data_IF_865750756041
#
_entry.id   IF_865750756041
#
_cell.length_a   1.000
_cell.length_b   1.000
_cell.length_c   1.000
_cell.angle_alpha   90.00
_cell.angle_beta   90.00
_cell.angle_gamma   90.00
#
_symmetry.space_group_name_H-M   'P 1'
#
loop_
_entity.id
_entity.type
_entity.pdbx_description
1 polymer ?
#
# COMPACT_ATOMS: atom_id res chain seq x y z
N UNK A 1 10.79 25.69 -5.56
CA UNK A 1 12.24 24.51 -5.39
C UNK A 1 12.06 23.87 -6.67
N UNK A 2 13.51 23.27 -7.17
CA UNK A 2 13.35 22.64 -7.79
C UNK A 2 13.55 21.26 -6.64
N UNK A 3 12.91 19.84 -7.50
CA UNK A 3 12.07 18.89 -6.31
C UNK A 3 13.88 18.27 -6.00
N UNK A 4 13.96 17.71 -4.50
CA UNK A 4 15.14 17.36 -4.16
C UNK A 4 15.29 15.87 -4.53
N UNK A 5 16.30 15.87 -5.79
CA UNK A 5 17.23 15.01 -6.50
C UNK A 5 17.73 13.88 -5.23
N UNK A 6 16.93 12.51 -5.13
CA UNK A 6 17.33 11.52 -4.34
C UNK A 6 16.98 10.16 -4.57
N UNK A 7 17.07 9.36 -3.82
CA UNK A 7 16.41 7.90 -3.77
C UNK A 7 14.94 7.95 -2.97
N UNK A 8 13.95 7.24 -4.00
CA UNK A 8 12.70 7.02 -3.07
C UNK A 8 11.78 5.36 -3.43
N UNK A 9 11.16 4.51 -2.79
CA UNK A 9 10.95 3.74 -2.30
C UNK A 9 9.85 3.56 -2.60
N UNK A 10 9.20 2.64 -3.48
CA UNK A 10 7.64 2.34 -3.54
C UNK A 10 7.43 1.21 -3.19
N UNK A 11 6.58 0.51 -1.66
CA UNK A 11 6.42 0.21 -0.97
C UNK A 11 5.12 -0.92 -0.66
N UNK A 12 4.78 -1.95 -1.60
CA UNK A 12 3.33 -2.71 -1.09
C UNK A 12 4.11 -3.63 -0.08
N UNK A 13 2.69 -4.08 0.57
CA UNK A 13 2.82 -4.97 1.91
C UNK A 13 1.36 -5.78 1.42
N UNK A 14 1.25 -7.04 0.99
CA UNK A 14 0.48 -7.92 0.53
C UNK A 14 0.17 -9.10 1.63
N UNK A 15 -0.42 -9.95 1.95
CA UNK A 15 -0.94 -11.19 2.39
C UNK A 15 -1.28 -11.84 1.09
N UNK A 16 -0.70 -13.25 0.80
CA UNK A 16 -1.56 -13.95 -0.16
C UNK A 16 -1.22 -12.65 -1.07
N UNK A 17 -2.72 -12.70 -2.14
CA UNK A 17 -3.21 -12.15 -3.34
C UNK A 17 -3.56 -10.38 -2.49
N UNK A 18 -3.80 -10.46 -1.45
CA UNK A 18 -4.45 -8.99 -0.81
C UNK A 18 -3.62 -7.81 -0.48
N UNK A 19 -3.80 -6.92 -0.65
CA UNK A 19 -3.03 -5.77 -0.51
C UNK A 19 -3.59 -4.88 0.77
N UNK A 20 -2.45 -5.04 1.61
CA UNK A 20 -2.98 -4.36 2.84
C UNK A 20 -2.58 -3.20 2.95
N UNK A 21 -1.39 -2.20 2.30
CA UNK A 21 -0.91 -1.00 2.94
C UNK A 21 0.10 -1.20 1.26
N UNK A 22 0.03 0.48 1.00
CA UNK A 22 1.15 0.86 0.08
C UNK A 22 1.51 2.07 0.31
N UNK A 23 2.61 2.32 0.12
CA UNK A 23 3.31 4.00 -0.02
C UNK A 23 4.70 4.10 -0.77
N UNK A 24 4.92 5.45 -1.06
CA UNK A 24 6.32 5.89 -1.23
C UNK A 24 6.94 6.45 0.31
N UNK A 25 8.31 5.83 0.25
CA UNK A 25 8.96 6.26 1.13
C UNK A 25 10.31 7.19 0.38
N UNK A 26 10.71 8.51 1.40
CA UNK A 26 11.78 9.26 1.07
C UNK A 26 12.30 9.15 1.94
N UNK A 27 13.76 10.01 1.67
CA UNK A 27 15.10 10.20 2.65
C UNK A 27 14.19 10.50 3.70
N UNK A 28 15.22 10.10 5.41
CA UNK A 28 14.69 9.85 6.41
C UNK A 28 13.78 8.80 6.88
N UNK A 29 12.95 7.95 5.94
CA UNK A 29 11.85 7.59 6.31
C UNK A 29 12.46 5.96 6.61
N UNK A 30 11.91 5.26 7.72
CA UNK A 30 12.42 3.74 7.94
C UNK A 30 11.26 2.90 8.21
N UNK A 31 11.10 1.65 7.44
CA UNK A 31 10.53 0.40 7.47
C UNK A 31 10.55 -0.28 8.40
N UNK A 32 9.65 -0.35 9.37
CA UNK A 32 10.14 -1.32 10.64
C UNK A 32 8.99 -2.33 10.62
N UNK A 33 9.76 -4.06 11.02
CA UNK A 33 8.97 -5.07 11.14
C UNK A 33 9.13 -5.80 12.60
N UNK A 34 8.45 -6.21 13.27
CA UNK A 34 7.91 -6.31 14.43
C UNK A 34 6.59 -7.34 15.35
N UNK A 35 6.96 -7.75 16.23
CA UNK A 35 5.49 -8.18 17.12
C UNK A 35 4.99 -6.47 17.77
N UNK A 36 5.64 -6.15 17.99
CA UNK A 36 5.15 -4.98 18.87
C UNK A 36 4.46 -4.19 18.13
N UNK A 37 3.61 -3.18 18.72
CA UNK A 37 2.95 -1.78 18.40
C UNK A 37 3.33 -0.44 18.01
N UNK A 38 4.62 -0.92 17.86
CA UNK A 38 5.81 0.16 17.10
C UNK A 38 6.23 -0.35 15.89
N UNK A 39 5.98 -1.24 15.86
CA UNK A 39 6.44 -1.76 13.98
C UNK A 39 5.70 -1.17 13.31
N UNK A 40 6.08 -0.36 11.88
CA UNK A 40 5.37 0.02 10.66
C UNK A 40 4.24 -1.34 10.31
N UNK A 41 4.86 -2.49 10.66
CA UNK A 41 4.03 -3.66 10.08
C UNK A 41 4.35 -4.76 10.91
N UNK A 42 3.33 -5.23 11.82
CA UNK A 42 3.24 -5.70 13.24
C UNK A 42 3.18 -7.38 12.56
N UNK A 43 3.63 -8.25 13.19
CA UNK A 43 3.42 -9.65 12.94
C UNK A 43 2.89 -10.15 13.92
N UNK A 44 1.48 -11.11 14.09
CA UNK A 44 1.69 -11.94 14.93
C UNK A 44 1.68 -13.53 14.75
N UNK A 45 2.27 -14.11 15.40
CA UNK A 45 2.88 -15.53 15.42
C UNK A 45 4.04 -15.81 14.65
N UNK A 46 5.07 -15.33 14.96
CA UNK A 46 6.25 -15.77 14.77
C UNK A 46 7.46 -15.08 15.75
N UNK A 47 9.10 -16.04 15.47
CA UNK A 47 9.89 -15.31 16.50
C UNK A 47 10.81 -14.46 15.61
N UNK A 48 10.33 -13.33 15.47
CA UNK A 48 10.80 -11.95 15.33
C UNK A 48 11.04 -11.25 16.46
N UNK A 49 12.18 -10.29 16.50
CA UNK A 49 12.62 -9.67 17.38
C UNK A 49 10.97 -8.53 17.96
N UNK A 50 10.86 -8.16 18.47
CA UNK A 50 10.32 -6.57 19.16
C UNK A 50 9.91 -5.63 17.94
N UNK A 51 11.11 -5.23 17.20
CA UNK A 51 11.45 -4.19 16.24
C UNK A 51 12.93 -4.25 15.51
N UNK A 52 12.56 -4.87 14.32
CA UNK A 52 13.82 -4.69 13.22
C UNK A 52 13.67 -3.70 12.05
N UNK A 53 14.40 -2.78 11.33
CA UNK A 53 14.75 -1.72 10.70
C UNK A 53 14.84 -2.41 9.43
N UNK A 54 13.54 -2.63 8.49
CA UNK A 54 13.83 -3.78 7.41
C UNK A 54 14.04 -2.69 6.51
N UNK A 55 13.72 -1.66 6.23
CA UNK A 55 14.73 -0.36 4.96
C UNK A 55 14.78 0.62 5.74
N UNK A 56 15.91 1.71 5.76
CA UNK A 56 16.27 2.78 5.52
C UNK A 56 16.38 3.28 3.98
N UNK A 57 16.03 4.43 4.28
CA UNK A 57 16.15 5.48 3.14
C UNK A 57 16.56 6.48 3.38
N UNK A 58 17.82 6.60 2.85
CA UNK A 58 18.92 8.06 3.04
C UNK A 58 18.87 8.78 1.68
N UNK A 59 19.23 9.20 1.89
CA UNK A 59 19.34 10.90 0.76
C UNK A 59 19.40 10.42 -0.92
N UNK A 60 20.61 9.41 -0.90
CA UNK A 60 21.03 8.82 -2.13
C UNK A 60 20.78 7.21 -2.07
N UNK A 61 20.64 6.50 -0.80
CA UNK A 61 20.61 5.65 -0.79
C UNK A 61 19.46 4.26 0.06
N UNK A 62 19.54 3.41 -0.19
CA UNK A 62 18.64 2.92 0.37
C UNK A 62 19.24 1.68 1.08
N UNK A 63 18.95 1.29 2.46
CA UNK A 63 19.33 -0.20 2.98
C UNK A 63 18.19 -1.16 3.02
N UNK A 64 18.20 -1.88 2.98
CA UNK A 64 17.70 -2.99 2.99
C UNK A 64 18.16 -4.43 4.46
N UNK A 65 17.72 -4.65 5.62
CA UNK A 65 18.10 -5.12 6.35
C UNK A 65 17.35 -6.76 6.55
N UNK A 66 17.94 -8.05 6.44
CA UNK A 66 17.79 -8.81 6.46
C UNK A 66 18.23 -10.25 7.48
N UNK A 67 16.90 -10.80 7.70
CA UNK A 67 18.12 -12.46 8.93
C UNK A 67 17.73 -13.87 7.76
N UNK A 68 18.21 -14.75 8.58
CA UNK A 68 17.63 -15.99 8.02
C UNK A 68 16.21 -16.56 8.09
N UNK A 69 15.48 -15.95 8.69
CA UNK A 69 14.18 -16.12 8.96
C UNK A 69 13.02 -15.74 7.96
N UNK A 70 14.37 -14.51 6.90
CA UNK A 70 13.39 -13.68 5.95
C UNK A 70 13.79 -14.61 4.51
N UNK A 71 12.88 -14.59 3.75
CA UNK A 71 13.08 -14.96 2.08
C UNK A 71 13.10 -13.71 1.09
N UNK A 72 14.22 -13.14 0.91
CA UNK A 72 14.87 -12.25 0.07
C UNK A 72 14.46 -12.82 -1.19
N UNK A 73 14.09 -11.95 -2.24
CA UNK A 73 14.16 -12.08 -3.96
C UNK A 73 14.50 -11.03 -4.52
N UNK A 74 16.00 -10.55 -5.13
CA UNK A 74 16.51 -9.44 -5.19
C UNK A 74 16.69 -9.36 -6.76
N UNK A 75 15.66 -8.63 -7.27
CA UNK A 75 15.78 -8.04 -8.82
C UNK A 75 16.46 -6.98 -9.59
N UNK A 76 17.97 -7.25 -10.02
CA UNK A 76 18.74 -6.52 -10.71
C UNK A 76 18.90 -6.82 -11.92
N UNK A 77 18.48 -5.90 -13.28
CA UNK A 77 18.42 -6.45 -14.52
C UNK A 77 17.74 -7.46 -14.97
N UNK A 78 17.99 -8.44 -15.34
CA UNK A 78 17.27 -9.66 -16.04
C UNK A 78 17.13 -10.72 -14.73
N UNK A 79 18.31 -11.26 -14.08
CA UNK A 79 18.30 -11.68 -13.01
C UNK A 79 17.64 -11.66 -11.62
N UNK A 80 17.44 -12.58 -10.79
CA UNK A 80 16.77 -12.46 -9.73
C UNK A 80 18.07 -13.45 -8.56
N UNK A 81 18.28 -12.63 -7.82
CA UNK A 81 19.35 -13.55 -6.52
C UNK A 81 18.43 -13.40 -5.28
N UNK A 82 18.73 -15.01 -4.51
CA UNK A 82 17.97 -15.18 -3.31
C UNK A 82 19.08 -14.39 -2.20
N UNK A 83 18.51 -14.36 -1.03
CA UNK A 83 19.00 -14.08 0.04
C UNK A 83 20.53 -14.65 0.48
N UNK A 84 20.90 -16.05 0.16
CA UNK A 84 21.78 -16.79 0.08
C UNK A 84 23.18 -16.50 -1.10
N UNK A 85 22.53 -16.01 -2.54
CA UNK A 85 23.76 -15.66 -3.79
C UNK A 85 23.73 -14.06 -3.03
N UNK A 86 23.15 -13.29 -2.49
CA UNK A 86 23.51 -11.89 -2.06
C UNK A 86 24.84 -12.00 -0.86
N UNK A 87 24.09 -13.11 -0.11
CA UNK A 87 25.38 -13.38 1.09
C UNK A 87 26.81 -13.90 0.45
N UNK A 88 26.74 -14.77 -0.32
CA UNK A 88 28.14 -15.59 -1.06
C UNK A 88 28.62 -14.95 -2.31
N UNK A 89 28.01 -13.74 -2.60
CA UNK A 89 28.27 -12.54 -3.52
C UNK A 89 29.19 -11.41 -3.21
N UNK A 90 28.60 -11.33 -1.77
CA UNK A 90 29.11 -10.05 -0.75
C UNK A 90 28.34 -8.93 -0.93
N UNK A 91 27.21 -8.86 -1.63
CA UNK A 91 26.75 -7.90 -2.01
C UNK A 91 25.64 -7.46 -0.62
N UNK A 92 25.32 -8.64 0.07
CA UNK A 92 24.75 -8.46 1.65
C UNK A 92 26.00 -8.35 2.86
N UNK A 93 26.19 -7.72 3.61
CA UNK A 93 27.31 -7.58 4.46
C UNK A 93 26.68 -8.06 5.75
N UNK A 94 27.35 -8.60 6.42
CA UNK A 94 26.44 -8.93 8.26
C UNK A 94 26.47 -7.48 8.72
N UNK A 95 25.43 -7.57 9.43
CA UNK A 95 25.49 -6.59 10.53
C UNK A 95 24.82 -7.08 11.39
N UNK A 96 24.61 -6.14 13.01
CA UNK A 96 23.85 -6.45 13.99
C UNK A 96 22.57 -4.85 14.14
N UNK A 97 21.56 -5.10 14.41
CA UNK A 97 20.82 -4.39 15.13
C UNK A 97 21.16 -3.11 16.32
N UNK A 98 20.06 -2.51 16.85
CA UNK A 98 20.79 -2.15 18.04
C UNK A 98 20.35 -3.13 19.18
N UNK A 99 19.68 -4.03 19.21
CA UNK A 99 18.74 -5.30 20.09
C UNK A 99 20.42 -6.27 19.75
N UNK A 100 21.30 -6.22 18.86
CA UNK A 100 22.33 -7.38 19.11
C UNK A 100 22.11 -8.14 18.20
N UNK A 101 20.91 -8.04 17.68
CA UNK A 101 20.37 -9.55 16.86
C UNK A 101 21.97 -9.48 15.28
N UNK A 102 21.43 -11.06 15.06
CA UNK A 102 22.60 -10.44 13.63
C UNK A 102 21.90 -10.59 12.56
N UNK A 103 22.03 -10.34 11.59
CA UNK A 103 21.56 -10.43 10.36
C UNK A 103 22.55 -9.87 9.17
N UNK A 104 21.71 -9.37 7.76
CA UNK A 104 22.49 -9.21 6.75
C UNK A 104 21.94 -7.56 5.85
N UNK A 105 22.70 -7.13 5.17
CA UNK A 105 22.23 -5.69 5.40
C UNK A 105 23.09 -5.22 3.46
N UNK A 106 22.14 -4.97 2.48
CA UNK A 106 22.42 -5.07 1.26
C UNK A 106 21.72 -3.54 0.79
N UNK A 107 22.39 -2.57 0.27
CA UNK A 107 22.23 -1.49 -0.39
C UNK A 107 21.49 -1.55 -1.90
N UNK A 108 20.21 -1.02 -1.99
CA UNK A 108 19.40 -1.02 -2.85
C UNK A 108 19.52 0.55 -3.59
N UNK A 109 20.12 0.46 -5.13
CA UNK A 109 20.35 1.30 -6.00
C UNK A 109 18.89 1.55 -7.04
N UNK A 110 18.52 2.90 -6.93
CA UNK A 110 17.25 3.01 -8.20
C UNK A 110 17.52 1.92 -9.50
N UNK A 111 16.36 1.82 -9.60
CA UNK A 111 15.71 0.10 -10.62
C UNK A 111 15.93 -1.00 -10.00
N UNK A 112 16.30 -1.12 -8.63
CA UNK A 112 16.44 -2.39 -8.00
C UNK A 112 14.70 -2.60 -7.44
N UNK A 113 14.61 -3.99 -7.13
CA UNK A 113 13.23 -4.62 -6.99
C UNK A 113 13.70 -5.55 -6.07
N UNK A 114 12.81 -5.27 -4.95
CA UNK A 114 12.80 -6.43 -3.86
C UNK A 114 11.76 -7.00 -3.29
N UNK A 115 11.33 -8.22 -2.93
CA UNK A 115 10.68 -9.05 -2.32
C UNK A 115 11.43 -9.04 -1.04
N UNK A 116 10.32 -9.36 -0.09
CA UNK A 116 10.95 -10.17 1.19
C UNK A 116 9.55 -10.28 1.87
N UNK A 117 9.83 -11.56 1.72
CA UNK A 117 8.91 -12.57 2.59
C UNK A 117 9.32 -13.06 4.03
N UNK A 118 8.10 -12.93 5.11
CA UNK A 118 8.52 -13.71 6.18
C UNK A 118 7.24 -14.08 6.40
N UNK A 119 6.56 -15.08 7.08
CA UNK A 119 5.74 -15.79 7.50
C UNK A 119 4.59 -15.79 6.51
N UNK A 120 3.21 -15.33 6.38
CA UNK A 120 2.29 -14.84 5.17
C UNK A 120 2.76 -13.72 4.57
N UNK A 121 3.20 -12.63 5.03
CA UNK A 121 3.51 -11.73 4.10
C UNK A 121 4.17 -11.79 3.11
N UNK A 122 4.41 -10.50 2.40
CA UNK A 122 4.76 -9.80 1.45
C UNK A 122 5.28 -8.79 1.12
N UNK A 123 6.07 -8.63 1.85
CA UNK A 123 6.62 -6.85 1.31
C UNK A 123 7.64 -6.73 0.12
N UNK A 124 7.14 -5.97 -1.03
CA UNK A 124 7.52 -5.77 -2.33
C UNK A 124 7.62 -3.94 -1.98
N UNK A 125 9.03 -4.48 -2.89
CA UNK A 125 9.93 -2.54 -2.65
C UNK A 125 10.53 -2.27 -4.24
N UNK A 126 10.57 -1.34 -4.42
CA UNK A 126 10.86 -0.91 -5.96
C UNK A 126 11.84 0.60 -5.79
N UNK A 127 12.71 0.56 -5.96
CA UNK A 127 13.57 1.80 -5.56
C UNK A 127 13.65 2.62 -6.69
N UNK A 128 13.49 4.13 -6.79
CA UNK A 128 13.29 4.98 -8.12
C UNK A 128 14.10 6.34 -7.93
N UNK A 129 13.98 7.07 -8.74
CA UNK A 129 14.49 8.59 -8.71
C UNK A 129 13.45 9.56 -8.23
N UNK A 130 13.57 9.81 -7.32
CA UNK A 130 13.04 11.36 -7.37
C UNK A 130 12.53 12.21 -7.93
N UNK A 131 10.94 12.31 -7.92
CA UNK A 131 10.90 13.66 -8.40
C UNK A 131 10.32 13.17 -10.31
N UNK A 132 10.87 11.26 -10.24
CA UNK A 132 9.74 10.67 -11.75
C UNK A 132 8.48 11.12 -11.64
N UNK A 133 7.68 10.91 -10.37
CA UNK A 133 6.04 10.91 -10.44
C UNK A 133 5.96 12.83 -9.85
N UNK A 134 4.51 13.14 -10.45
CA UNK A 134 3.78 14.42 -9.78
C UNK A 134 3.49 13.79 -8.72
N UNK A 135 3.43 15.00 -7.83
CA UNK A 135 2.74 14.42 -6.72
C UNK A 135 1.94 16.12 -6.14
N UNK A 136 0.41 15.24 -6.09
CA UNK A 136 -0.67 15.59 -6.14
C UNK A 136 -1.39 15.90 -4.44
N UNK A 137 -2.13 17.19 -4.07
CA UNK A 137 -3.02 17.54 -2.60
C UNK A 137 -3.44 16.17 -2.54
N UNK A 138 -3.81 15.60 -1.81
CA UNK A 138 -5.04 14.39 -1.16
C UNK A 138 -6.03 15.09 -1.53
N UNK A 139 -7.44 14.93 -2.18
CA UNK A 139 -9.18 15.39 -2.04
C UNK A 139 -8.99 15.31 -0.16
N UNK A 140 -9.41 16.69 -0.19
CA UNK A 140 -10.07 16.72 1.60
C UNK A 140 -11.57 16.59 1.47
N UNK A 141 -12.34 16.65 0.48
CA UNK A 141 -13.64 16.25 0.61
C UNK A 141 -13.53 14.80 0.57
N UNK A 142 -12.79 14.26 0.19
CA UNK A 142 -13.41 12.86 -0.34
C UNK A 142 -12.07 11.84 0.66
N UNK A 143 -11.58 11.82 1.83
CA UNK A 143 -10.73 11.07 2.02
C UNK A 143 -10.35 9.60 1.26
N UNK A 144 -9.19 9.26 0.76
CA UNK A 144 -9.00 8.16 0.03
C UNK A 144 -8.99 8.20 -1.66
N UNK A 145 -9.32 9.43 -2.25
CA UNK A 145 -9.61 9.52 -3.22
C UNK A 145 -8.39 10.20 -4.05
N UNK A 146 -7.86 10.02 -5.12
CA UNK A 146 -6.37 10.81 -5.63
C UNK A 146 -7.13 12.40 -6.04
N UNK A 147 -6.11 13.16 -5.70
CA UNK A 147 -6.32 14.68 -6.17
C UNK A 147 -6.07 15.21 -7.34
N UNK A 148 -5.53 14.21 -8.43
CA UNK A 148 -5.35 14.36 -9.34
C UNK A 148 -5.99 13.78 -10.08
N UNK A 149 -7.10 12.57 -9.97
CA UNK A 149 -8.01 11.93 -11.49
C UNK A 149 -9.19 11.26 -10.18
N UNK A 150 -9.23 11.74 -8.95
CA UNK A 150 -10.49 10.91 -8.22
C UNK A 150 -10.60 9.93 -8.25
N UNK A 151 -9.70 8.45 -8.63
CA UNK A 151 -9.81 7.58 -8.46
C UNK A 151 -9.55 6.92 -6.60
N UNK A 152 -10.15 5.64 -6.27
CA UNK A 152 -9.60 5.54 -5.43
C UNK A 152 -8.14 5.16 -5.03
N UNK A 153 -8.06 5.10 -3.78
CA UNK A 153 -6.05 5.17 -3.31
C UNK A 153 -6.25 4.23 -2.69
N UNK A 154 -5.22 3.10 -2.96
CA UNK A 154 -4.72 2.35 -1.71
C UNK A 154 -4.57 2.03 -0.43
N UNK A 155 -4.61 1.31 0.75
CA UNK A 155 -4.60 2.06 2.05
C UNK A 155 -3.35 2.15 1.67
N UNK A 156 -3.30 3.15 3.33
CA UNK A 156 -2.01 3.99 3.22
C UNK A 156 -0.76 2.86 4.13
N UNK A 157 0.39 2.87 3.82
CA UNK A 157 1.47 2.94 4.71
C UNK A 157 1.65 3.84 6.13
N UNK A 158 1.32 3.23 7.16
CA UNK A 158 1.50 3.89 8.45
C UNK A 158 3.20 4.07 8.59
N UNK A 159 3.49 4.78 7.92
CA UNK A 159 5.03 5.36 8.37
C UNK A 159 4.62 7.03 7.80
N UNK A 160 5.54 7.65 8.80
CA UNK A 160 5.32 9.00 8.72
C UNK A 160 5.98 9.66 7.29
N UNK A 161 5.36 10.76 6.99
CA UNK A 161 6.01 11.50 5.56
C UNK A 161 5.54 10.46 4.61
N UNK A 162 5.08 9.49 4.73
CA UNK A 162 4.80 8.41 3.33
C UNK A 162 3.61 8.83 2.64
N UNK A 163 3.98 8.36 1.21
CA UNK A 163 2.80 9.25 0.44
C UNK A 163 2.02 8.04 -0.12
N UNK A 164 0.90 8.19 -0.96
CA UNK A 164 0.14 7.37 -1.15
C UNK A 164 -0.03 7.34 -2.77
N UNK A 165 0.32 6.21 -3.46
CA UNK A 165 0.55 6.31 -4.88
C UNK A 165 -0.72 6.23 -5.58
N UNK A 166 -1.16 6.63 -6.64
CA UNK A 166 -2.41 5.99 -7.46
C UNK A 166 -2.35 5.45 -8.66
N UNK A 167 -2.68 4.14 -8.55
CA UNK A 167 -2.61 2.95 -9.89
C UNK A 167 -3.28 3.93 -11.16
N UNK A 168 -4.46 4.64 -11.05
CA UNK A 168 -4.84 5.28 -12.21
C UNK A 168 -3.50 6.02 -13.14
N UNK A 169 -3.86 6.65 -12.56
CA UNK A 169 -2.71 8.09 -13.11
C UNK A 169 -1.60 8.37 -12.72
N UNK A 170 -1.01 7.56 -12.05
CA UNK A 170 0.59 7.49 -11.46
C UNK A 170 0.99 8.32 -10.19
N UNK A 171 0.07 9.79 -9.93
CA UNK A 171 0.43 10.46 -9.25
C UNK A 171 0.74 9.83 -7.48
N UNK A 172 1.58 10.73 -7.32
CA UNK A 172 1.75 10.45 -5.54
C UNK A 172 0.95 11.65 -4.76
N UNK A 173 0.41 11.29 -3.95
CA UNK A 173 -0.87 11.92 -2.87
C UNK A 173 0.43 12.21 -1.58
N UNK A 174 0.05 13.55 -1.05
CA UNK A 174 0.78 13.68 0.41
C UNK A 174 -0.11 13.30 1.46
N UNK A 175 0.17 13.74 2.71
CA UNK A 175 -0.70 13.08 3.49
C UNK A 175 -2.00 14.78 3.73
N UNK A 176 -2.92 14.50 4.20
CA UNK A 176 -3.63 16.07 4.29
C UNK A 176 -2.61 17.03 5.12
N UNK A 177 -2.53 18.19 4.86
CA UNK A 177 -1.68 19.17 5.80
C UNK A 177 -3.10 19.18 6.19
N UNK A 178 -2.02 19.18 8.13
CA UNK A 178 -2.69 18.95 9.27
C UNK A 178 -3.47 20.56 9.50
N UNK A 179 -2.56 21.85 8.87
CA UNK A 179 -3.08 23.10 9.02
C UNK A 179 -4.48 23.16 7.86
N UNK A 180 -4.80 22.70 6.91
CA UNK A 180 -5.83 22.17 6.51
C UNK A 180 -7.36 21.96 6.82
N UNK A 181 -6.47 21.03 8.33
CA UNK A 181 -8.08 20.28 8.91
C UNK A 181 -8.45 21.48 9.95
N UNK A 182 -7.82 22.24 10.82
CA UNK A 182 -8.27 23.05 11.81
C UNK A 182 -9.19 24.29 11.59
N UNK A 183 -8.61 24.37 10.05
CA UNK A 183 -10.23 25.70 9.77
C UNK A 183 -11.40 25.12 8.87
N UNK A 184 -11.23 24.02 8.77
CA UNK A 184 -12.39 23.21 8.40
C UNK A 184 -13.34 22.69 9.53
N UNK A 185 -12.71 23.01 10.78
CA UNK A 185 -13.15 22.42 12.05
C UNK A 185 -14.41 23.10 12.30
N UNK A 186 -13.70 24.56 12.62
CA UNK A 186 -14.01 26.15 13.19
C UNK A 186 -14.97 26.72 12.60
N UNK A 187 -14.90 26.49 11.41
CA UNK A 187 -16.15 27.46 10.04
C UNK A 187 -17.26 26.65 10.35
N UNK A 188 -17.82 25.90 11.05
CA UNK A 188 -18.76 24.77 11.36
C UNK A 188 -19.33 25.62 12.62
N UNK A 189 -18.69 26.33 13.70
CA UNK A 189 -19.15 26.65 14.45
C UNK A 189 -19.70 27.86 14.66
N UNK A 190 -19.03 29.20 14.14
CA UNK A 190 -19.89 30.13 14.12
C UNK A 190 -20.95 30.69 13.51
N UNK A 191 -21.43 29.82 12.83
CA UNK A 191 -23.10 30.00 12.09
C UNK A 191 -24.09 29.65 13.07
N UNK A 192 -23.85 28.47 14.21
CA UNK A 192 -25.18 28.27 14.67
C UNK A 192 -25.52 29.54 15.83
N UNK A 193 -24.58 30.06 16.08
CA UNK A 193 -25.39 30.80 17.42
C UNK A 193 -26.22 32.12 17.21
N UNK A 194 -27.01 32.33 16.04
CA UNK A 194 -27.53 33.20 15.70
C UNK A 194 -28.98 33.08 16.01
N UNK A 195 -29.88 31.68 15.88
CA UNK A 195 -30.95 31.31 15.95
C UNK A 195 -31.76 30.68 17.47
N UNK A 196 -31.00 31.11 18.71
CA UNK A 196 -32.08 31.48 20.01
C UNK A 196 -32.77 32.24 19.67
N UNK A 197 -33.97 31.40 19.06
CA UNK A 197 -35.82 32.41 19.43
C UNK A 197 -35.80 32.26 20.66
N UNK A 198 -36.62 33.58 20.71
CA UNK A 198 -37.04 33.99 21.81
C UNK A 198 -38.46 33.26 21.95
N UNK A 199 -38.73 31.80 22.68
CA UNK A 199 -40.29 31.73 22.98
C UNK A 199 -39.48 30.90 24.34
N UNK A 200 -40.48 31.79 25.14
CA UNK A 200 -41.17 30.95 26.26
C UNK A 200 -41.40 29.77 27.07
N UNK A 201 -40.82 30.24 27.99
CA UNK A 201 -41.07 29.51 29.16
C UNK A 201 -42.61 28.79 29.93
N UNK A 202 -42.84 27.54 29.55
CA UNK A 202 -43.85 27.28 29.98
C UNK A 202 -43.44 25.77 30.50
N UNK A 203 -44.12 25.62 32.23
CA UNK A 203 -43.93 24.27 32.63
C UNK A 203 -44.54 23.33 32.12
N UNK A 204 -44.39 22.21 31.94
CA UNK A 204 -45.37 20.80 31.85
C UNK A 204 -44.93 19.51 32.11
N UNK A 205 -45.33 19.54 33.50
CA UNK A 205 -44.94 17.83 34.10
C UNK A 205 -45.67 16.78 33.34
N UNK A 206 -44.79 15.58 33.79
CA UNK A 206 -45.25 13.91 33.73
C UNK A 206 -46.16 13.69 32.47
N UNK A 207 -46.25 12.95 31.79
CA UNK A 207 -47.28 11.35 31.74
C UNK A 207 -46.36 10.48 31.07
N UNK A 208 -45.83 8.62 32.24
CA UNK A 208 -46.18 7.64 31.51
C UNK A 208 -47.07 7.29 31.12
N UNK A 209 -47.30 6.41 29.84
CA UNK A 209 -48.34 5.28 29.68
C UNK A 209 -47.97 5.02 27.93
N UNK A 210 -46.87 3.89 27.56
CA UNK A 210 -47.45 2.65 27.21
C UNK A 210 -48.58 2.29 26.15
N UNK A 211 -48.58 2.44 24.87
CA UNK A 211 -49.12 1.42 24.32
C UNK A 211 -48.79 0.98 22.89
N UNK A 212 -48.57 -0.11 22.74
CA UNK A 212 -48.68 -1.57 21.83
C UNK A 212 -49.79 -1.14 20.12
N UNK A 213 -49.33 -1.98 19.01
CA UNK A 213 -50.14 -1.93 18.04
C UNK A 213 -49.75 -0.66 17.12
N UNK A 214 -49.49 -1.39 15.61
CA UNK A 214 -49.48 -2.84 14.59
C UNK A 214 -49.42 -2.93 13.36
N UNK A 215 -49.29 -3.67 12.81
CA UNK A 215 -49.00 -3.99 11.20
C UNK A 215 -49.35 -2.43 10.53
N UNK A 216 -48.63 -2.42 9.83
CA UNK A 216 -48.76 -2.78 7.73
C UNK A 216 -47.46 -2.04 7.14
N UNK A 217 -47.26 -2.83 6.41
CA UNK A 217 -48.10 -3.07 4.88
C UNK A 217 -48.10 -2.22 3.83
N UNK A 218 -47.16 -2.11 2.73
CA UNK A 218 -47.38 -2.01 1.69
C UNK A 218 -47.49 -0.39 0.60
N UNK A 219 -46.63 -0.07 0.09
CA UNK A 219 -46.48 0.55 -1.19
C UNK A 219 -45.17 0.90 -1.61
N UNK A 220 -44.69 0.31 -2.60
CA UNK A 220 -44.34 0.41 -3.95
C UNK A 220 -44.89 1.90 -4.22
N UNK A 221 -43.73 2.69 -4.60
CA UNK A 221 -43.98 4.37 -5.48
C UNK A 221 -42.05 3.71 -6.38
N UNK A 222 -42.45 3.15 -7.20
CA UNK A 222 -41.71 3.71 -8.64
C UNK A 222 -42.62 4.38 -9.23
N UNK A 223 -42.31 5.92 -9.76
CA UNK A 223 -41.91 6.07 -11.14
C UNK A 223 -40.60 6.86 -11.79
N UNK A 224 -40.45 6.80 -13.17
CA UNK A 224 -40.20 7.50 -14.12
C UNK A 224 -38.58 8.17 -14.00
N UNK A 225 -38.23 8.52 -14.45
CA UNK A 225 -38.47 8.60 -15.88
C UNK A 225 -37.88 10.33 -16.48
N UNK A 226 -36.47 10.28 -16.37
CA UNK A 226 -36.09 11.82 -16.70
C UNK A 226 -35.34 12.01 -17.72
N UNK A 227 -35.22 11.71 -18.67
CA UNK A 227 -34.44 12.21 -19.87
C UNK A 227 -33.98 13.74 -20.08
N UNK A 228 -32.97 14.20 -19.65
CA UNK A 228 -32.36 15.56 -20.13
C UNK A 228 -31.33 15.58 -20.84
N UNK A 229 -31.08 16.04 -21.97
CA UNK A 229 -30.11 15.88 -23.32
C UNK A 229 -28.46 16.92 -22.64
N UNK A 230 -27.71 16.20 -23.07
CA UNK A 230 -26.65 17.25 -24.15
C UNK A 230 -25.71 18.21 -23.27
N UNK A 231 -24.32 17.97 -22.78
CA UNK A 231 -23.26 19.19 -23.29
C UNK A 231 -22.03 18.35 -23.03
N UNK A 232 -21.18 19.30 -24.01
CA UNK A 232 -19.95 19.14 -23.68
C UNK A 232 -18.45 17.87 -24.08
N UNK A 233 -18.78 17.58 -25.16
CA UNK A 233 -17.11 16.99 -25.89
C UNK A 233 -16.11 16.70 -24.28
N UNK A 234 -15.77 15.28 -24.40
CA UNK A 234 -14.59 14.39 -23.66
C UNK A 234 -13.64 14.37 -24.84
N UNK A 235 -12.39 14.35 -24.75
CA UNK A 235 -11.49 13.92 -25.79
C UNK A 235 -11.11 12.43 -25.41
N UNK A 236 -11.65 11.93 -26.66
CA UNK A 236 -11.20 10.31 -26.70
C UNK A 236 -10.15 10.08 -26.47
N UNK A 237 -9.63 9.64 -25.37
CA UNK A 237 -8.10 9.37 -24.58
C UNK A 237 -7.97 7.78 -25.22
N UNK A 238 -6.99 7.88 -26.00
CA UNK A 238 -6.63 6.30 -26.26
C UNK A 238 -6.53 5.12 -25.35
N UNK A 239 -7.25 3.81 -25.09
CA UNK A 239 -7.16 3.35 -24.09
C UNK A 239 -5.99 2.43 -24.84
N UNK A 240 -4.95 2.40 -23.87
CA UNK A 240 -3.81 1.54 -24.22
C UNK A 240 -4.17 0.17 -23.78
N UNK A 241 -4.20 -0.53 -24.50
CA UNK A 241 -4.55 -2.12 -24.67
C UNK A 241 -3.11 -2.76 -23.84
N UNK A 242 -3.90 -3.71 -22.84
CA UNK A 242 -2.80 -4.76 -22.04
C UNK A 242 -2.51 -5.52 -22.53
N UNK A 243 -0.92 -5.73 -23.53
CA UNK A 243 0.14 -6.23 -24.19
C UNK A 243 -0.83 -8.12 -24.50
N UNK A 244 -1.07 -8.82 -25.52
CA UNK A 244 -1.95 -9.77 -25.50
C UNK A 244 -0.50 -10.79 -25.70
N UNK A 245 -0.63 -11.30 -24.27
CA UNK A 245 0.34 -12.69 -24.04
C UNK A 245 -0.08 -13.42 -25.29
N UNK A 246 1.29 -13.64 -25.73
CA UNK A 246 1.25 -14.21 -27.46
C UNK A 246 1.26 -15.93 -26.59
N UNK A 247 0.05 -16.90 -27.56
CA UNK A 247 0.09 -18.57 -27.42
C UNK A 247 0.88 -18.93 -27.32
N UNK A 248 2.36 -18.12 -27.76
CA UNK A 248 3.71 -18.74 -27.94
C UNK A 248 4.33 -18.64 -26.52
N UNK A 249 3.68 -17.78 -25.47
CA UNK A 249 4.43 -17.38 -24.17
C UNK A 249 4.04 -18.18 -23.11
N UNK A 250 2.21 -18.76 -23.27
CA UNK A 250 2.25 -19.59 -22.43
C UNK A 250 2.22 -20.93 -22.84
N UNK A 251 2.53 -21.32 -24.17
CA UNK A 251 3.24 -22.80 -24.51
C UNK A 251 4.48 -22.66 -24.00
N UNK A 252 5.71 -22.00 -23.53
CA UNK A 252 6.91 -22.20 -23.35
C UNK A 252 6.43 -22.25 -22.13
N UNK A 253 6.05 -21.48 -21.23
CA UNK A 253 5.46 -21.97 -19.88
C UNK A 253 5.13 -23.51 -19.27
N UNK A 254 4.37 -23.69 -20.22
CA UNK A 254 3.64 -25.10 -19.92
C UNK A 254 4.60 -26.35 -20.21
N UNK A 255 5.64 -25.98 -21.65
CA UNK A 255 6.78 -26.77 -21.56
C UNK A 255 7.66 -27.09 -20.80
N UNK A 256 8.00 -26.10 -20.07
CA UNK A 256 9.36 -25.75 -19.09
C UNK A 256 8.55 -26.45 -17.75
N UNK A 257 7.32 -26.56 -17.37
CA UNK A 257 6.80 -27.31 -16.39
C UNK A 257 6.68 -28.76 -16.47
N UNK A 258 6.68 -29.03 -17.75
CA UNK A 258 6.57 -30.16 -18.22
C UNK A 258 7.76 -31.21 -18.10
N UNK A 259 8.65 -30.93 -18.66
CA UNK A 259 9.86 -31.28 -18.55
C UNK A 259 10.77 -31.11 -17.43
N UNK A 260 10.40 -30.56 -16.29
CA UNK A 260 10.86 -30.15 -14.74
C UNK A 260 10.45 -31.29 -13.94
N UNK A 261 9.13 -31.41 -14.26
CA UNK A 261 8.73 -32.82 -13.59
C UNK A 261 8.83 -33.91 -14.02
N UNK A 262 9.40 -34.29 -14.96
CA UNK A 262 10.33 -35.17 -15.27
C UNK A 262 11.24 -35.78 -14.69
N UNK A 263 12.09 -34.64 -14.68
CA UNK A 263 13.61 -34.18 -14.14
C UNK A 263 13.57 -34.63 -12.72
N UNK A 264 12.71 -34.21 -11.81
CA UNK A 264 12.03 -34.85 -10.77
C UNK A 264 12.06 -36.10 -10.47
N UNK A 265 11.32 -36.50 -11.07
CA UNK A 265 10.48 -38.02 -11.58
C UNK A 265 11.65 -39.21 -11.44
N UNK A 266 12.68 -38.50 -12.31
CA UNK A 266 13.96 -39.40 -12.67
C UNK A 266 14.81 -39.61 -11.65
N UNK A 267 15.08 -38.11 -10.31
CA UNK A 267 15.95 -38.07 -9.53
C UNK A 267 15.30 -38.68 -8.57
N UNK A 268 14.11 -38.53 -8.47
CA UNK A 268 13.47 -39.46 -7.16
C UNK A 268 13.84 -41.10 -7.37
N UNK A 269 13.69 -41.39 -8.46
CA UNK A 269 13.34 -43.03 -8.95
C UNK A 269 14.78 -43.41 -9.04
N UNK A 270 15.92 -42.61 -9.70
CA UNK A 270 17.15 -43.33 -8.58
C UNK A 270 17.56 -43.05 -7.63
N UNK A 271 17.03 -42.29 -6.73
CA UNK A 271 17.22 -41.99 -5.17
C UNK A 271 16.74 -43.44 -4.40
N UNK A 272 15.40 -44.48 -4.95
CA UNK A 272 14.99 -45.13 -4.61
C UNK A 272 15.69 -46.61 -4.49
N UNK A 273 16.16 -46.73 -5.69
CA UNK A 273 16.91 -47.29 -6.65
C UNK A 273 18.60 -47.57 -5.91
N UNK A 274 18.89 -47.13 -5.06
CA UNK A 274 20.53 -46.99 -4.46
C UNK A 274 19.90 -46.93 -3.12
#
# INVERSE_FOLDING_TARGET
MAPATGLELEVAITRAQDLLARGVLRAGSVLTVGNGRSATVTLGGASLPELWSLVRVEQDRASLAFTEAMEVGWAEGDGLKTSQELIDSGVALETSDAAGTAGWQASLAAGGKVIVRFGGLSVLIKARTSGEVPEVAPSMDTPGLCGGCAAALPPPLEVDGSLRPCDACGAVNGPPDPEDVEDSIQTSSEDADEQETELGLGPVAMSLSQAMGDDQAGSNVEPSGGEAEASAGTPRRKRRGKPPWTRLQLGLLAFGFVSGLIGISLILAALLTS
#
